data_IF_596156915849
#
_entry.id   IF_596156915849
#
_cell.length_a   1.000
_cell.length_b   1.000
_cell.length_c   1.000
_cell.angle_alpha   90.00
_cell.angle_beta   90.00
_cell.angle_gamma   90.00
#
_symmetry.space_group_name_H-M   'P 1'
#
loop_
_entity.id
_entity.type
_entity.pdbx_description
1 polymer ?
#
# COMPACT_ATOMS: atom_id res chain seq x y z
N UNK A 1 11.06 -3.95 15.39
CA UNK A 1 11.24 -3.14 14.49
C UNK A 1 9.35 -3.55 14.44
N UNK A 2 8.58 -2.57 13.93
CA UNK A 2 6.96 -2.86 13.70
C UNK A 2 6.95 -3.72 12.17
N UNK A 3 6.67 -5.14 11.90
CA UNK A 3 6.26 -5.69 10.76
C UNK A 3 5.18 -4.88 9.73
N UNK A 4 5.82 -4.59 8.71
CA UNK A 4 4.89 -3.82 7.96
C UNK A 4 3.79 -5.53 6.95
N UNK A 5 2.89 -4.89 6.96
CA UNK A 5 1.96 -6.29 6.57
C UNK A 5 1.88 -5.50 5.23
N UNK A 6 1.93 -6.19 4.02
CA UNK A 6 1.65 -5.81 2.38
C UNK A 6 -0.13 -6.08 2.17
N UNK A 7 -0.26 -4.74 1.76
CA UNK A 7 -1.78 -4.58 1.73
C UNK A 7 -2.41 -5.46 0.43
N UNK A 8 -1.45 -6.07 -0.38
CA UNK A 8 -2.19 -6.76 -1.97
C UNK A 8 -1.97 -8.34 -1.18
N UNK A 9 -0.73 -8.84 -0.85
CA UNK A 9 -0.57 -9.91 -0.72
C UNK A 9 -0.89 -10.74 0.79
N UNK A 10 -1.10 -9.94 2.05
CA UNK A 10 -0.67 -9.76 3.24
C UNK A 10 0.43 -10.79 3.89
N UNK A 11 1.28 -11.05 3.66
CA UNK A 11 2.42 -11.21 4.36
C UNK A 11 3.31 -9.95 4.61
N UNK A 12 3.85 -9.61 5.38
CA UNK A 12 4.75 -8.95 5.65
C UNK A 12 6.33 -8.42 5.15
N UNK A 13 6.68 -7.33 4.70
CA UNK A 13 7.29 -6.84 3.55
C UNK A 13 8.83 -7.51 4.08
N UNK A 14 8.94 -7.90 4.94
CA UNK A 14 9.85 -8.84 5.76
C UNK A 14 10.02 -10.30 4.73
N UNK A 15 9.33 -10.73 4.53
CA UNK A 15 9.11 -11.80 3.74
C UNK A 15 9.27 -11.81 2.12
N UNK A 16 9.35 -10.35 1.34
CA UNK A 16 9.33 -10.20 0.31
C UNK A 16 10.54 -10.29 -0.16
N UNK A 17 11.01 -10.60 -1.52
CA UNK A 17 12.65 -10.29 -2.09
C UNK A 17 12.20 -8.62 -2.70
N UNK A 18 13.30 -8.19 -3.35
CA UNK A 18 12.96 -6.93 -3.69
C UNK A 18 12.38 -6.88 -5.16
N UNK A 19 11.67 -7.67 -6.23
CA UNK A 19 10.92 -8.23 -6.96
C UNK A 19 9.38 -8.11 -6.28
N UNK A 20 9.50 -8.83 -5.64
CA UNK A 20 8.23 -8.96 -4.65
C UNK A 20 7.78 -7.48 -3.81
N UNK A 21 8.67 -6.66 -3.33
CA UNK A 21 8.36 -5.49 -3.02
C UNK A 21 8.28 -4.52 -3.97
N UNK A 22 8.67 -4.60 -5.08
CA UNK A 22 8.20 -3.65 -6.42
C UNK A 22 7.16 -3.91 -6.61
N UNK A 23 6.44 -5.13 -6.93
CA UNK A 23 5.43 -5.95 -7.91
C UNK A 23 4.37 -5.68 -6.37
N UNK A 24 4.40 -5.44 -5.83
CA UNK A 24 3.37 -5.04 -4.83
C UNK A 24 3.55 -3.82 -4.42
N UNK A 25 4.16 -2.97 -4.52
CA UNK A 25 3.87 -1.72 -4.40
C UNK A 25 3.36 -1.18 -5.31
N UNK A 26 3.55 -1.36 -6.70
CA UNK A 26 3.44 -1.18 -7.72
C UNK A 26 1.67 -1.24 -7.78
N UNK A 27 1.19 -2.84 -7.58
CA UNK A 27 -0.35 -3.12 -7.51
C UNK A 27 -0.67 -2.54 -6.46
N UNK A 28 -0.53 -2.13 -5.62
CA UNK A 28 -0.92 -1.41 -4.38
C UNK A 28 -1.18 0.19 -4.96
N UNK A 29 0.18 0.86 -5.78
CA UNK A 29 -0.56 2.25 -6.18
C UNK A 29 -1.54 1.94 -7.38
N UNK A 30 -1.52 0.61 -7.76
CA UNK A 30 -2.81 1.04 -9.24
C UNK A 30 -4.21 1.20 -8.02
N UNK A 31 -4.48 -0.11 -7.50
CA UNK A 31 -5.70 -0.19 -6.94
C UNK A 31 -5.45 1.04 -5.74
N UNK A 32 -5.01 1.38 -5.21
CA UNK A 32 -5.01 3.07 -4.12
C UNK A 32 -5.31 3.81 -4.64
N UNK A 33 -4.93 4.22 -5.90
CA UNK A 33 -5.00 5.63 -6.90
C UNK A 33 -6.10 5.53 -8.21
N UNK A 34 -6.87 4.58 -8.39
CA UNK A 34 -7.95 3.98 -9.29
C UNK A 34 -9.23 3.79 -8.37
N UNK A 35 -10.01 4.74 -8.24
CA UNK A 35 -11.38 4.67 -7.41
C UNK A 35 -12.30 3.76 -7.96
N UNK A 36 -11.87 3.31 -9.69
CA UNK A 36 -13.02 2.05 -9.95
C UNK A 36 -12.32 0.80 -9.62
N UNK A 37 -11.27 0.46 -9.73
CA UNK A 37 -10.41 -0.96 -9.46
C UNK A 37 -10.53 -0.69 -8.27
N UNK A 38 -10.79 0.32 -6.80
CA UNK A 38 -10.88 -0.30 -5.89
C UNK A 38 -12.81 -0.57 -4.94
N UNK A 39 -12.86 -0.03 -5.81
CA UNK A 39 -14.35 -0.28 -5.36
C UNK A 39 -14.81 -1.54 -5.95
N UNK A 40 -14.61 -2.41 -6.37
CA UNK A 40 -14.37 -3.78 -6.90
C UNK A 40 -13.74 -4.85 -6.21
N UNK A 41 -12.70 -4.21 -5.54
CA UNK A 41 -11.94 -4.97 -4.59
C UNK A 41 -12.42 -5.33 -3.09
N UNK A 42 -12.11 -6.13 -1.98
CA UNK A 42 -12.09 -6.36 -1.23
C UNK A 42 -11.80 -4.82 -0.09
N UNK A 43 -12.29 -4.42 0.94
CA UNK A 43 -11.86 -3.06 1.59
C UNK A 43 -10.39 -3.10 2.13
N UNK A 44 -9.17 -2.16 1.41
CA UNK A 44 -8.41 -1.98 1.48
C UNK A 44 -8.24 -0.74 2.84
N UNK A 45 -7.35 -1.15 3.98
CA UNK A 45 -7.48 -0.11 4.75
C UNK A 45 -5.92 0.14 4.78
N UNK A 46 -6.26 1.88 4.48
CA UNK A 46 -4.86 2.65 4.39
C UNK A 46 -3.70 1.76 5.55
N UNK A 47 -2.41 1.85 4.84
CA UNK A 47 -1.30 1.26 6.16
C UNK A 47 -0.57 2.72 6.50
N UNK A 48 -1.01 3.65 6.16
CA UNK A 48 -0.14 5.21 6.75
C UNK A 48 -1.22 5.59 8.01
N UNK A 49 -2.48 5.71 7.29
CA UNK A 49 -3.83 6.54 8.70
C UNK A 49 -4.41 5.62 8.97
N UNK A 50 -4.98 4.07 8.87
CA UNK A 50 -5.66 3.62 9.22
C UNK A 50 -6.88 3.21 8.35
N UNK A 51 -7.68 4.53 8.06
CA UNK A 51 -8.86 4.88 6.93
C UNK A 51 -9.30 3.66 6.08
N UNK A 52 -10.32 3.25 5.71
CA UNK A 52 -10.56 2.75 4.57
C UNK A 52 -10.16 4.01 3.35
N UNK A 53 -9.19 3.35 2.62
CA UNK A 53 -9.26 3.68 1.01
C UNK A 53 -10.39 4.51 0.35
N UNK A 54 -11.91 4.00 0.40
CA UNK A 54 -12.63 4.79 -0.16
C UNK A 54 -12.73 5.96 1.07
N UNK A 55 -12.37 6.61 2.18
CA UNK A 55 -12.49 7.71 2.10
C UNK A 55 -11.07 8.90 1.93
N UNK A 56 -10.46 8.43 1.24
CA UNK A 56 -9.37 8.80 0.53
C UNK A 56 -10.36 9.66 -0.66
N UNK A 57 -10.17 10.97 -0.91
CA UNK A 57 -9.77 11.30 -2.22
C UNK A 57 -8.10 11.42 -3.02
N UNK A 58 -8.56 11.83 -4.36
CA UNK A 58 -7.00 11.37 -5.43
C UNK A 58 -5.43 11.24 -4.31
N UNK A 59 -5.62 13.09 -3.89
CA UNK A 59 -4.99 13.83 -3.46
C UNK A 59 -3.95 13.18 -2.07
N UNK A 60 -5.10 12.62 -1.35
CA UNK A 60 -4.65 11.99 -0.08
C UNK A 60 -4.62 10.23 -0.02
N UNK A 61 -5.45 9.62 -0.91
CA UNK A 61 -4.88 8.35 -1.52
C UNK A 61 -3.41 8.31 -2.27
N UNK A 62 -3.07 9.62 -2.93
CA UNK A 62 -1.19 9.74 -3.61
C UNK A 62 -0.55 9.78 -2.43
N UNK A 63 -0.49 10.59 -1.58
CA UNK A 63 0.24 11.60 -0.26
C UNK A 63 0.56 10.19 0.61
N UNK A 64 -1.27 8.98 1.11
CA UNK A 64 -0.54 8.35 1.36
C UNK A 64 0.17 6.92 0.71
N UNK A 65 -0.19 6.33 -0.01
CA UNK A 65 0.74 5.89 -0.83
C UNK A 65 2.32 6.36 -0.70
N UNK A 66 2.63 7.76 -1.48
CA UNK A 66 4.04 8.07 -1.11
C UNK A 66 4.41 7.91 -0.05
N UNK A 67 3.95 8.25 0.85
CA UNK A 67 4.40 7.82 2.51
C UNK A 67 4.50 6.33 2.65
N UNK A 68 3.78 5.37 2.37
CA UNK A 68 4.23 4.16 2.65
C UNK A 68 5.03 3.63 1.58
N UNK A 69 5.31 3.91 0.36
CA UNK A 69 6.77 3.32 -0.18
C UNK A 69 7.71 4.03 0.36
N UNK A 70 7.80 5.02 0.92
CA UNK A 70 9.35 5.48 1.56
C UNK A 70 9.14 4.51 3.19
N UNK A 71 8.36 4.09 3.44
CA UNK A 71 8.33 3.86 4.56
C UNK A 71 9.05 2.02 4.52
N UNK A 72 8.16 1.57 3.64
CA UNK A 72 8.88 0.22 3.05
C UNK A 72 10.03 0.27 2.36
N UNK A 73 10.85 1.18 1.46
CA UNK A 73 12.17 1.30 1.04
C UNK A 73 12.79 1.52 1.80
N UNK A 74 12.63 2.37 2.74
CA UNK A 74 13.94 2.96 3.74
C UNK A 74 13.81 2.20 4.87
N UNK A 75 13.31 1.04 5.27
CA UNK A 75 13.91 -0.50 5.44
C UNK A 75 14.79 -1.29 4.82
N UNK A 76 15.19 -1.05 3.29
CA UNK A 76 16.03 -1.56 2.95
C UNK A 76 17.37 -1.45 2.70
N UNK A 77 17.67 -0.96 3.90
CA UNK A 77 18.98 -0.70 4.48
C UNK A 77 19.45 -1.44 5.39
#
# INVERSE_FOLDING_TARGET
MEKISCPICRKDFDQHDERQTNLCLEKFTNVATNPVVYSSTKKIICPVCEKDMLDHNQYLAMECVNKFIKQVKGKSD
#
